data_IF_700282329826
#
_entry.id   IF_700282329826
#
_cell.length_a   1.000
_cell.length_b   1.000
_cell.length_c   1.000
_cell.angle_alpha   90.00
_cell.angle_beta   90.00
_cell.angle_gamma   90.00
#
_symmetry.space_group_name_H-M   'P 1'
#
loop_
_entity.id
_entity.type
_entity.pdbx_description
1 polymer ?
#
# COMPACT_ATOMS: atom_id res chain seq x y z
N UNK A 1 -30.20 42.01 -72.37
CA UNK A 1 -29.39 41.39 -72.83
C UNK A 1 -27.89 41.28 -71.79
N UNK A 2 -27.32 42.75 -71.84
CA UNK A 2 -26.58 43.36 -70.92
C UNK A 2 -26.73 43.03 -69.23
N UNK A 3 -27.78 43.41 -69.03
CA UNK A 3 -28.12 43.05 -67.39
C UNK A 3 -28.51 41.58 -66.75
N UNK A 4 -28.64 40.70 -67.84
CA UNK A 4 -28.63 39.59 -67.84
C UNK A 4 -27.15 38.73 -67.74
N UNK A 5 -26.10 39.33 -68.19
CA UNK A 5 -24.75 38.76 -67.93
C UNK A 5 -23.99 39.50 -66.86
N UNK A 6 -24.68 40.13 -66.80
CA UNK A 6 -24.22 40.43 -64.73
C UNK A 6 -24.63 40.02 -63.95
N UNK A 7 -25.69 39.60 -64.19
CA UNK A 7 -26.52 39.06 -62.70
C UNK A 7 -25.73 37.42 -62.79
N UNK A 8 -25.62 36.73 -64.20
CA UNK A 8 -24.95 35.43 -64.15
C UNK A 8 -23.55 35.77 -63.72
N UNK A 9 -22.79 36.50 -64.07
CA UNK A 9 -21.61 36.91 -63.05
C UNK A 9 -21.37 36.83 -62.02
N UNK A 10 -22.72 37.13 -61.24
CA UNK A 10 -22.72 37.73 -59.87
C UNK A 10 -22.74 36.34 -59.41
N UNK A 11 -23.86 35.55 -59.75
CA UNK A 11 -24.26 34.04 -59.11
C UNK A 11 -23.20 32.89 -59.36
N UNK A 12 -21.99 33.31 -60.47
CA UNK A 12 -20.78 32.53 -60.51
C UNK A 12 -19.53 33.01 -59.56
N UNK A 13 -19.38 33.71 -58.97
CA UNK A 13 -18.74 34.21 -58.25
C UNK A 13 -18.95 33.73 -56.55
N UNK A 14 -20.17 34.36 -56.91
CA UNK A 14 -20.97 33.88 -55.04
C UNK A 14 -21.06 32.45 -55.22
N UNK A 15 -21.10 31.30 -56.00
CA UNK A 15 -21.17 30.35 -55.79
C UNK A 15 -19.48 29.31 -55.80
N UNK A 16 -18.46 29.71 -56.42
CA UNK A 16 -17.40 29.92 -56.34
C UNK A 16 -16.73 30.30 -54.52
N UNK A 17 -17.28 31.31 -54.40
CA UNK A 17 -17.01 31.74 -53.01
C UNK A 17 -17.23 31.05 -52.13
N UNK A 18 -18.91 30.43 -52.16
CA UNK A 18 -19.54 29.42 -51.34
C UNK A 18 -18.86 28.10 -50.96
N UNK A 19 -18.43 27.80 -52.27
CA UNK A 19 -17.41 26.58 -52.78
C UNK A 19 -16.16 26.42 -52.13
N UNK A 20 -15.82 27.67 -51.71
CA UNK A 20 -14.58 27.79 -51.35
C UNK A 20 -14.59 27.76 -49.50
N UNK A 21 -15.50 28.60 -49.26
CA UNK A 21 -15.71 28.56 -47.87
C UNK A 21 -16.52 27.08 -46.96
N UNK A 22 -16.57 26.68 -48.19
CA UNK A 22 -17.33 25.36 -47.61
C UNK A 22 -16.09 24.26 -47.89
N UNK A 23 -15.07 24.42 -48.60
CA UNK A 23 -13.80 23.41 -48.50
C UNK A 23 -12.89 23.67 -47.76
N UNK A 24 -13.08 25.09 -46.99
CA UNK A 24 -11.90 26.05 -45.98
C UNK A 24 -12.84 25.47 -44.75
N UNK A 25 -13.84 25.36 -44.73
CA UNK A 25 -14.83 24.74 -43.65
C UNK A 25 -14.17 23.16 -43.13
N UNK A 26 -14.59 22.38 -44.26
CA UNK A 26 -14.09 20.93 -44.46
C UNK A 26 -12.73 20.64 -44.37
N UNK A 27 -11.75 21.36 -44.70
CA UNK A 27 -10.67 20.86 -44.26
C UNK A 27 -10.18 21.44 -43.10
N UNK A 28 -10.70 22.70 -42.77
CA UNK A 28 -10.60 22.77 -40.89
C UNK A 28 -11.16 21.91 -40.24
N UNK A 29 -12.61 21.50 -39.95
CA UNK A 29 -12.99 20.27 -39.84
C UNK A 29 -12.47 19.17 -39.86
N UNK A 30 -11.58 18.71 -40.95
CA UNK A 30 -11.16 17.28 -40.33
C UNK A 30 -9.87 17.45 -39.92
N UNK A 31 -8.90 19.09 -40.02
CA UNK A 31 -7.78 18.97 -39.34
C UNK A 31 -8.31 18.96 -37.68
N UNK A 32 -9.16 19.89 -37.60
CA UNK A 32 -9.80 19.48 -36.18
C UNK A 32 -9.96 18.62 -35.44
N UNK A 33 -10.73 17.69 -36.53
CA UNK A 33 -10.72 16.04 -35.60
C UNK A 33 -9.60 15.45 -36.16
N UNK A 34 -9.14 15.04 -36.90
CA UNK A 34 -7.30 14.68 -36.45
C UNK A 34 -6.19 15.04 -35.46
N UNK A 35 -6.83 15.98 -34.90
CA UNK A 35 -6.14 16.95 -33.87
C UNK A 35 -6.67 16.41 -32.13
N UNK A 36 -7.90 16.16 -32.83
CA UNK A 36 -8.91 15.95 -31.24
C UNK A 36 -8.41 14.39 -31.38
N UNK A 37 -8.43 13.52 -32.23
CA UNK A 37 -8.02 12.01 -32.36
C UNK A 37 -6.47 12.20 -31.79
N UNK A 38 -5.74 12.91 -32.71
CA UNK A 38 -4.32 12.56 -32.01
C UNK A 38 -4.25 12.66 -30.55
N UNK A 39 -4.79 13.87 -30.09
CA UNK A 39 -4.88 14.23 -28.69
C UNK A 39 -5.25 13.26 -27.89
N UNK A 40 -6.53 12.64 -28.47
CA UNK A 40 -7.40 11.73 -27.30
C UNK A 40 -6.26 10.31 -27.29
N UNK A 41 -5.82 9.79 -28.63
CA UNK A 41 -4.82 8.78 -28.54
C UNK A 41 -3.59 8.80 -27.16
N UNK A 42 -3.06 10.33 -27.74
CA UNK A 42 -1.55 10.50 -26.81
C UNK A 42 -1.69 10.62 -25.30
N UNK A 43 -3.17 10.77 -25.05
CA UNK A 43 -3.88 10.91 -23.21
C UNK A 43 -4.42 9.18 -22.89
N UNK A 44 -4.90 8.57 -23.93
CA UNK A 44 -4.54 7.31 -23.74
C UNK A 44 -3.62 6.85 -23.54
N UNK A 45 -2.84 6.66 -24.53
CA UNK A 45 -1.47 5.95 -24.43
C UNK A 45 -0.55 6.55 -22.92
N UNK A 46 -0.70 7.53 -22.46
CA UNK A 46 0.00 8.94 -21.59
C UNK A 46 -0.47 8.00 -20.53
N UNK A 47 -1.88 7.59 -20.22
CA UNK A 47 -2.81 7.08 -18.99
C UNK A 47 -2.12 5.63 -18.74
N UNK A 48 -2.49 4.80 -19.96
CA UNK A 48 -1.52 3.61 -19.89
C UNK A 48 -0.60 3.57 -19.45
N UNK A 49 0.30 4.00 -19.66
CA UNK A 49 1.67 4.28 -19.39
C UNK A 49 2.23 4.29 -17.88
N UNK A 50 1.24 5.16 -17.76
CA UNK A 50 1.01 5.93 -15.65
C UNK A 50 0.35 4.39 -15.01
N UNK A 51 -0.33 4.28 -15.36
CA UNK A 51 -1.63 3.10 -15.03
C UNK A 51 -0.49 1.49 -14.81
N UNK A 52 0.10 1.44 -15.85
CA UNK A 52 1.41 0.59 -15.79
C UNK A 52 2.22 0.71 -14.69
N UNK A 53 2.71 2.21 -14.66
CA UNK A 53 4.20 2.23 -13.90
C UNK A 53 3.12 2.33 -12.48
N UNK A 54 2.73 2.50 -12.48
CA UNK A 54 1.90 2.89 -10.52
C UNK A 54 1.24 1.45 -10.74
N UNK A 55 1.13 0.38 -10.91
CA UNK A 55 0.90 -0.81 -10.84
C UNK A 55 2.20 -1.67 -10.63
N UNK A 56 3.29 -1.63 -11.26
CA UNK A 56 4.25 -2.51 -11.07
C UNK A 56 4.78 -1.70 -10.06
N UNK A 57 5.17 -0.47 -9.34
CA UNK A 57 5.54 -0.04 -8.55
C UNK A 57 5.08 -0.12 -7.20
N UNK A 58 3.35 -0.66 -7.67
CA UNK A 58 2.32 -0.81 -6.52
C UNK A 58 2.78 -2.82 -6.12
N UNK A 59 2.96 -3.20 -7.11
CA UNK A 59 3.54 -4.82 -6.85
C UNK A 59 4.49 -5.01 -6.32
N UNK A 60 5.47 -4.00 -6.76
CA UNK A 60 6.92 -4.09 -6.27
C UNK A 60 7.29 -3.84 -4.86
N UNK A 61 6.25 -3.13 -4.02
CA UNK A 61 5.76 -2.56 -2.58
C UNK A 61 5.31 -3.45 -2.28
N UNK A 62 4.61 -4.35 -2.63
CA UNK A 62 3.38 -5.61 -2.16
C UNK A 62 4.48 -6.71 -1.62
N UNK A 63 4.87 -7.26 -3.17
CA UNK A 63 6.00 -7.89 -2.57
C UNK A 63 7.16 -8.10 -1.66
N UNK A 64 7.92 -6.62 -2.00
CA UNK A 64 8.84 -6.40 -0.66
C UNK A 64 8.05 -6.13 0.63
N UNK A 65 6.81 -6.04 0.78
CA UNK A 65 6.39 -6.18 1.95
C UNK A 65 6.05 -7.55 2.83
N UNK A 66 5.67 -8.01 1.78
CA UNK A 66 5.46 -9.64 2.12
C UNK A 66 6.68 -10.67 2.51
N UNK A 67 7.55 -10.45 1.32
CA UNK A 67 8.70 -10.88 1.78
C UNK A 67 9.47 -10.51 2.87
N UNK A 68 9.25 -9.38 3.28
CA UNK A 68 9.78 -8.57 4.36
C UNK A 68 8.99 -9.52 5.62
N UNK A 69 7.62 -9.26 5.91
CA UNK A 69 6.78 -10.26 6.78
C UNK A 69 7.29 -12.03 6.80
N UNK A 70 7.32 -12.69 6.09
CA UNK A 70 7.79 -13.80 5.83
C UNK A 70 9.13 -14.20 6.22
N UNK A 71 10.41 -13.15 5.84
CA UNK A 71 11.23 -13.28 6.74
C UNK A 71 11.54 -13.16 7.91
N UNK A 72 10.80 -12.25 8.24
CA UNK A 72 10.36 -11.50 10.12
C UNK A 72 10.06 -13.36 10.71
N UNK A 73 8.86 -14.00 10.09
CA UNK A 73 8.09 -14.69 10.60
C UNK A 73 9.16 -16.04 10.53
N UNK A 74 10.31 -16.05 9.78
CA UNK A 74 11.38 -17.59 9.63
C UNK A 74 12.22 -17.10 10.29
N UNK A 75 12.38 -15.71 11.09
CA UNK A 75 13.80 -15.74 12.02
C UNK A 75 14.81 -14.99 11.57
N UNK A 76 14.53 -14.56 10.23
CA UNK A 76 15.75 -13.72 9.47
C UNK A 76 16.37 -12.65 10.36
N UNK A 77 17.64 -12.40 10.30
CA UNK A 77 18.09 -11.49 11.26
C UNK A 77 18.68 -10.38 10.41
N UNK A 78 18.94 -10.67 9.22
CA UNK A 78 19.21 -9.60 8.23
C UNK A 78 18.55 -9.48 7.28
N UNK A 79 17.47 -8.76 7.27
CA UNK A 79 16.32 -8.11 6.32
C UNK A 79 16.96 -8.13 5.22
N UNK A 80 18.22 -7.49 4.47
CA UNK A 80 19.39 -6.89 3.87
C UNK A 80 19.79 -8.16 2.82
N UNK A 81 19.65 -9.23 3.22
CA UNK A 81 19.70 -10.50 2.87
C UNK A 81 18.66 -11.18 1.75
N UNK A 82 17.55 -10.26 1.64
CA UNK A 82 16.26 -10.48 1.09
C UNK A 82 16.79 -9.81 -0.53
N UNK A 83 17.82 -9.14 -0.56
CA UNK A 83 18.38 -8.78 -1.95
C UNK A 83 19.41 -9.87 -2.62
N UNK A 84 19.65 -10.67 -1.95
CA UNK A 84 20.53 -11.73 -2.62
C UNK A 84 19.48 -13.32 -3.00
N UNK A 85 18.19 -12.42 -3.07
CA UNK A 85 17.13 -13.83 -3.09
C UNK A 85 16.65 -13.62 -4.42
N UNK A 86 16.07 -14.49 -5.31
CA UNK A 86 15.83 -14.70 -6.32
C UNK A 86 14.29 -14.08 -6.34
N UNK A 87 13.58 -12.96 -6.72
CA UNK A 87 12.58 -12.73 -6.73
C UNK A 87 11.49 -13.45 -8.04
N UNK A 88 12.46 -13.53 -8.80
CA UNK A 88 11.86 -14.12 -9.97
C UNK A 88 10.29 -15.13 -9.95
N UNK A 89 10.68 -15.91 -8.79
CA UNK A 89 9.44 -16.86 -8.44
C UNK A 89 8.27 -16.19 -7.94
N UNK A 90 8.72 -14.76 -7.48
CA UNK A 90 7.60 -14.13 -6.49
C UNK A 90 6.52 -13.67 -7.52
N UNK A 91 5.16 -14.18 -7.28
CA UNK A 91 4.05 -13.44 -7.76
C UNK A 91 3.03 -13.34 -7.18
N UNK A 92 2.09 -12.12 -7.40
CA UNK A 92 1.03 -11.54 -6.79
C UNK A 92 -0.37 -12.43 -7.30
N UNK A 93 -1.23 -13.37 -6.62
CA UNK A 93 -2.27 -14.13 -7.19
C UNK A 93 -3.63 -13.01 -7.80
N UNK A 94 -4.51 -13.45 -8.03
CA UNK A 94 -5.70 -12.79 -8.44
C UNK A 94 -6.50 -12.03 -7.30
N UNK A 95 -6.17 -12.76 -5.99
CA UNK A 95 -6.30 -12.94 -4.78
C UNK A 95 -5.97 -11.20 -4.07
N UNK A 96 -4.33 -10.90 -4.74
CA UNK A 96 -3.40 -9.36 -4.32
C UNK A 96 -3.22 -10.11 -3.21
N UNK A 97 -2.72 -11.92 -3.01
CA UNK A 97 -1.72 -12.39 -2.15
C UNK A 97 -0.60 -12.63 -2.73
N UNK A 98 0.52 -12.70 -2.25
CA UNK A 98 2.04 -12.71 -2.65
C UNK A 98 2.12 -14.79 -2.46
N UNK A 99 2.75 -15.19 -3.55
CA UNK A 99 2.88 -16.42 -3.66
C UNK A 99 4.40 -16.87 -4.20
N UNK A 100 5.08 -18.02 -3.60
CA UNK A 100 6.03 -18.41 -3.48
C UNK A 100 7.53 -17.70 -2.37
N UNK A 101 6.59 -16.89 -1.69
CA UNK A 101 7.75 -15.86 -0.89
C UNK A 101 7.89 -17.04 0.59
N UNK A 102 7.46 -18.31 0.66
CA UNK A 102 7.56 -19.17 2.35
C UNK A 102 8.51 -20.14 1.41
N UNK A 103 8.12 -20.73 0.25
CA UNK A 103 8.91 -21.87 -0.34
C UNK A 103 10.63 -20.59 -0.33
N UNK A 104 11.23 -19.37 -0.93
CA UNK A 104 12.08 -19.15 -1.17
C UNK A 104 12.63 -18.87 -0.08
N UNK A 105 12.03 -18.19 0.97
CA UNK A 105 12.39 -18.33 2.98
C UNK A 105 12.81 -19.32 3.14
N UNK A 106 12.01 -20.73 2.63
CA UNK A 106 12.76 -22.17 2.86
C UNK A 106 14.54 -22.42 2.01
N UNK A 107 14.54 -22.52 0.99
CA UNK A 107 15.98 -22.77 0.20
C UNK A 107 16.80 -21.13 0.72
N UNK A 108 16.32 -20.27 1.47
CA UNK A 108 17.56 -19.06 1.65
C UNK A 108 17.61 -19.94 2.93
N UNK A 109 16.93 -20.34 3.91
CA UNK A 109 17.35 -21.00 5.07
C UNK A 109 18.80 -21.78 4.75
N UNK A 110 18.08 -22.74 4.07
CA UNK A 110 18.87 -24.32 3.21
C UNK A 110 20.58 -23.74 3.16
N UNK A 111 20.33 -22.68 2.02
CA UNK A 111 21.39 -21.69 1.01
C UNK A 111 22.53 -21.40 2.10
N UNK A 112 22.03 -20.55 3.33
CA UNK A 112 22.67 -19.57 3.75
C UNK A 112 21.80 -19.23 5.03
N UNK A 113 22.03 -20.38 5.74
CA UNK A 113 21.72 -20.05 7.46
C UNK A 113 21.99 -18.82 8.43
N UNK A 114 23.23 -18.84 8.11
CA UNK A 114 23.83 -17.55 8.82
C UNK A 114 22.76 -16.16 8.76
N UNK A 115 22.12 -16.09 7.71
CA UNK A 115 20.79 -14.75 7.55
C UNK A 115 19.80 -15.08 9.24
N UNK A 116 19.60 -16.49 9.59
CA UNK A 116 18.38 -16.77 10.38
C UNK A 116 18.71 -16.97 11.60
N UNK A 117 17.89 -16.95 12.53
CA UNK A 117 18.98 -16.70 13.88
C UNK A 117 18.30 -18.15 14.33
N UNK A 118 19.24 -19.13 14.48
CA UNK A 118 18.81 -20.59 15.30
C UNK A 118 17.62 -20.59 16.30
N UNK A 119 16.87 -21.19 16.31
CA UNK A 119 15.83 -21.26 16.99
C UNK A 119 16.39 -21.45 18.57
N UNK A 120 16.95 -20.17 19.06
CA UNK A 120 16.86 -19.85 20.30
C UNK A 120 15.56 -20.63 20.79
N UNK A 121 14.82 -21.55 21.49
CA UNK A 121 13.67 -21.47 22.14
C UNK A 121 13.75 -21.18 23.77
N UNK A 122 13.68 -19.66 23.66
CA UNK A 122 13.41 -18.82 25.09
C UNK A 122 11.99 -18.25 24.59
N UNK A 123 10.82 -19.04 24.75
CA UNK A 123 9.71 -18.78 24.93
C UNK A 123 9.75 -19.41 26.17
N UNK A 124 10.49 -18.90 27.35
CA UNK A 124 10.12 -19.40 28.88
C UNK A 124 8.73 -18.41 29.05
N UNK A 125 7.23 -18.97 29.02
CA UNK A 125 6.63 -17.94 29.57
C UNK A 125 6.47 -18.56 30.82
N UNK A 126 7.47 -17.34 30.93
CA UNK A 126 7.16 -16.97 32.84
C UNK A 126 6.11 -16.76 33.11
N UNK A 127 4.94 -17.57 33.79
CA UNK A 127 3.82 -17.03 34.67
C UNK A 127 4.33 -16.16 35.36
N UNK A 128 3.51 -14.84 35.31
CA UNK A 128 4.20 -13.62 36.34
C UNK A 128 4.17 -14.28 37.52
N UNK A 129 4.94 -13.96 38.71
CA UNK A 129 4.33 -14.79 39.87
C UNK A 129 3.58 -14.50 40.23
N UNK A 130 2.74 -15.46 41.39
CA UNK A 130 1.26 -15.08 41.66
C UNK A 130 1.52 -13.80 42.16
N UNK A 131 0.34 -13.16 42.36
CA UNK A 131 0.17 -12.09 43.43
C UNK A 131 0.07 -12.40 44.43
N UNK A 132 0.76 -12.57 45.58
CA UNK A 132 0.72 -12.39 47.12
C UNK A 132 -0.67 -11.96 47.26
N UNK A 133 -1.79 -12.72 48.30
CA UNK A 133 -2.74 -11.81 48.44
C UNK A 133 -2.32 -11.88 49.85
N UNK A 134 -2.64 -10.25 50.14
CA UNK A 134 -2.40 -10.10 51.49
C UNK A 134 -2.93 -11.10 52.58
N UNK A 135 -2.47 -11.74 53.77
CA UNK A 135 -3.01 -12.07 54.46
C UNK A 135 -3.86 -11.48 55.05
N UNK A 136 -4.77 -12.21 55.73
CA UNK A 136 -6.01 -11.08 56.57
C UNK A 136 -5.27 -11.33 57.76
N UNK A 137 -5.09 -9.88 58.07
CA UNK A 137 -4.34 -9.40 59.42
C UNK A 137 -5.57 -9.68 61.16
N UNK A 138 -5.19 -10.72 61.45
CA UNK A 138 -5.76 -11.10 63.13
C UNK A 138 -5.34 -10.45 64.30
N UNK A 139 -6.73 -9.55 64.67
CA UNK A 139 -6.41 -8.94 65.74
C UNK A 139 -6.15 -9.51 67.25
N UNK A 140 -6.72 -11.13 66.87
CA UNK A 140 -6.67 -11.71 68.09
C UNK A 140 -4.85 -11.93 68.33
N UNK A 141 -4.06 -12.33 67.54
CA UNK A 141 -3.02 -12.63 68.03
C UNK A 141 -1.58 -11.90 67.67
N UNK A 142 -2.36 -10.45 67.14
CA UNK A 142 -1.23 -9.48 66.77
C UNK A 142 -0.93 -8.58 68.42
N UNK A 143 0.24 -8.11 68.08
CA UNK A 143 0.60 -7.18 69.54
C UNK A 143 0.08 -6.19 69.34
N UNK A 144 -0.44 -5.68 71.29
CA UNK A 144 -1.16 -4.12 70.86
C UNK A 144 -0.54 -2.99 70.13
N UNK A 145 0.98 -2.83 69.99
CA UNK A 145 1.57 -1.59 68.89
C UNK A 145 1.11 -1.73 67.31
N UNK A 146 1.19 -3.47 66.87
CA UNK A 146 0.70 -3.95 65.78
C UNK A 146 -0.89 -3.93 65.33
N UNK A 147 -1.49 -3.91 66.32
CA UNK A 147 -3.21 -3.53 66.45
C UNK A 147 -3.63 -1.68 66.08
N UNK A 148 -2.57 -1.11 67.17
CA UNK A 148 -2.53 0.26 66.79
C UNK A 148 -2.25 0.82 65.68
N UNK A 149 -0.94 -0.09 64.87
CA UNK A 149 -0.22 0.50 63.64
C UNK A 149 -1.92 0.23 62.50
N UNK A 150 -2.41 -0.76 62.90
CA UNK A 150 -3.49 -1.09 61.72
C UNK A 150 -4.67 -0.35 61.65
N UNK A 151 -5.21 0.02 62.98
CA UNK A 151 -6.09 1.07 63.22
C UNK A 151 -5.49 1.94 62.21
N UNK A 152 -4.57 2.59 62.47
CA UNK A 152 -4.42 3.43 62.47
C UNK A 152 -4.22 3.75 60.64
N UNK A 153 -3.63 2.62 60.11
CA UNK A 153 -3.85 2.78 59.00
C UNK A 153 -5.61 2.62 58.02
N UNK A 154 -6.18 1.81 59.06
CA UNK A 154 -7.86 1.75 58.73
C UNK A 154 -8.21 3.10 58.94
N UNK A 155 -7.89 4.47 59.67
CA UNK A 155 -8.44 5.49 60.12
C UNK A 155 -9.25 5.43 61.33
N UNK A 156 -9.44 4.01 62.47
CA UNK A 156 -9.57 3.62 63.53
C UNK A 156 -8.77 4.52 64.77
N UNK A 157 -9.19 5.21 65.89
CA UNK A 157 -8.86 5.91 66.83
C UNK A 157 -8.72 4.92 68.32
N UNK A 158 -8.00 3.93 68.48
CA UNK A 158 -8.01 3.06 69.74
C UNK A 158 -8.21 3.71 70.83
N UNK A 159 -8.71 4.14 71.98
CA UNK A 159 -8.70 5.01 72.98
C UNK A 159 -7.89 3.77 73.81
N UNK A 160 -6.97 4.20 74.48
CA UNK A 160 -6.01 3.08 75.57
C UNK A 160 -7.14 2.77 76.92
#
# INVERSE_FOLDING_TARGET
MQELRQENASYRTRAIEAERKAQEAETKATKAAEEAEARAKKASDDADAKVRESHTASEQRIIRAELKAEALKAGMVDLDGLKLADLSSIKIDDKGEVTGATELMAALKESKPYLFKEASSSSSTQTPPPKEKAKPFDARTATPEERAAKAREMGLHIKQ
#
